data_IF_409083897652
#
_entry.id   IF_409083897652
#
_cell.length_a   1.000
_cell.length_b   1.000
_cell.length_c   1.000
_cell.angle_alpha   90.00
_cell.angle_beta   90.00
_cell.angle_gamma   90.00
#
_symmetry.space_group_name_H-M   'P 1'
#
loop_
_entity.id
_entity.type
_entity.pdbx_description
1 polymer ?
2 non-polymer ?
3 non-polymer ?
4 non-polymer ?
5 water ?
#
# COMPACT_ATOMS: atom_id res chain seq x y z
N UNK A 16 31.90 -1.22 -17.43
CA UNK A 16 32.96 -1.79 -16.61
C UNK A 16 34.28 -1.04 -16.65
N UNK A 17 34.22 0.24 -17.02
CA UNK A 17 35.41 1.08 -17.09
C UNK A 17 36.04 1.25 -15.72
N UNK A 18 37.11 2.03 -15.64
CA UNK A 18 37.74 2.22 -14.34
C UNK A 18 37.03 3.31 -13.53
N UNK A 19 36.39 4.27 -14.19
CA UNK A 19 35.56 5.26 -13.49
C UNK A 19 34.26 4.64 -12.98
N UNK A 20 33.62 3.81 -13.80
CA UNK A 20 32.40 3.10 -13.41
C UNK A 20 32.57 2.39 -12.07
N UNK A 21 33.52 1.43 -12.01
CA UNK A 21 33.75 0.68 -10.78
C UNK A 21 34.14 1.58 -9.60
N UNK A 22 34.71 2.77 -9.85
CA UNK A 22 35.00 3.68 -8.74
C UNK A 22 33.74 3.93 -7.92
N UNK A 23 32.69 4.46 -8.56
CA UNK A 23 31.45 4.72 -7.83
C UNK A 23 30.74 3.41 -7.51
N UNK A 24 30.80 2.42 -8.41
CA UNK A 24 30.11 1.16 -8.18
C UNK A 24 30.53 0.53 -6.86
N UNK A 25 31.77 0.74 -6.45
CA UNK A 25 32.19 0.14 -5.19
C UNK A 25 31.67 0.92 -4.00
N UNK A 26 31.36 2.20 -4.18
CA UNK A 26 30.77 3.00 -3.11
C UNK A 26 29.31 2.62 -2.91
N UNK A 27 28.48 2.95 -3.90
CA UNK A 27 27.07 2.57 -3.97
C UNK A 27 26.81 1.19 -3.36
N UNK A 28 27.61 0.20 -3.75
CA UNK A 28 27.39 -1.16 -3.27
C UNK A 28 28.00 -1.41 -1.90
N UNK A 29 28.61 -0.41 -1.26
CA UNK A 29 29.26 -0.65 0.01
C UNK A 29 28.24 -0.69 1.14
N UNK A 30 28.54 -1.50 2.16
CA UNK A 30 27.70 -1.50 3.35
C UNK A 30 27.64 -0.12 3.99
N UNK A 31 28.71 0.67 3.91
CA UNK A 31 28.67 1.98 4.56
C UNK A 31 27.66 2.88 3.88
N UNK A 32 27.60 2.84 2.56
CA UNK A 32 26.61 3.62 1.82
C UNK A 32 25.20 3.32 2.32
N UNK A 33 24.79 2.05 2.23
CA UNK A 33 23.48 1.64 2.74
C UNK A 33 23.28 2.11 4.17
N UNK A 34 24.21 1.75 5.06
CA UNK A 34 24.09 2.14 6.46
C UNK A 34 23.89 3.65 6.60
N UNK A 35 24.62 4.44 5.80
CA UNK A 35 24.50 5.89 5.88
C UNK A 35 23.10 6.36 5.54
N UNK A 36 22.53 5.82 4.45
CA UNK A 36 21.17 6.17 4.06
C UNK A 36 20.19 5.87 5.19
N UNK A 37 20.29 4.67 5.78
CA UNK A 37 19.39 4.30 6.85
C UNK A 37 19.50 5.27 8.01
N UNK A 38 20.72 5.61 8.40
CA UNK A 38 20.90 6.63 9.43
C UNK A 38 20.10 7.89 9.08
N UNK A 39 20.25 8.37 7.85
CA UNK A 39 19.55 9.57 7.42
C UNK A 39 18.03 9.43 7.54
N UNK A 40 17.49 8.37 6.95
CA UNK A 40 16.06 8.09 7.05
C UNK A 40 15.61 8.10 8.52
N UNK A 41 16.29 7.33 9.37
CA UNK A 41 15.88 7.29 10.77
C UNK A 41 16.00 8.66 11.40
N UNK A 42 16.92 9.48 10.89
CA UNK A 42 17.08 10.82 11.44
C UNK A 42 15.99 11.74 10.95
N UNK A 43 15.76 11.75 9.63
CA UNK A 43 14.68 12.52 9.03
C UNK A 43 13.32 12.06 9.54
N UNK A 44 13.20 10.78 9.88
CA UNK A 44 12.00 10.27 10.50
C UNK A 44 11.71 10.95 11.82
N UNK A 45 12.66 10.89 12.77
CA UNK A 45 12.50 11.61 14.03
C UNK A 45 12.20 13.07 13.77
N UNK A 46 12.86 13.64 12.77
CA UNK A 46 12.69 15.05 12.47
C UNK A 46 11.27 15.34 12.00
N UNK A 47 10.66 14.41 11.29
CA UNK A 47 9.34 14.67 10.76
C UNK A 47 8.27 14.58 11.83
N UNK A 48 8.51 13.76 12.86
CA UNK A 48 7.65 13.81 14.04
C UNK A 48 7.74 15.15 14.76
N UNK A 49 8.97 15.62 15.01
CA UNK A 49 9.10 16.87 15.74
C UNK A 49 8.47 18.03 14.98
N UNK A 50 8.61 18.03 13.64
CA UNK A 50 7.97 19.05 12.83
C UNK A 50 6.46 19.10 13.04
N UNK A 51 5.89 18.09 13.71
CA UNK A 51 4.44 18.04 13.93
C UNK A 51 3.99 19.02 14.98
N UNK A 52 4.89 19.41 15.88
CA UNK A 52 4.57 20.30 16.99
C UNK A 52 4.86 21.75 16.62
N UNK A 53 3.83 22.60 16.65
CA UNK A 53 4.03 24.02 16.35
C UNK A 53 4.96 24.68 17.34
N UNK A 54 4.89 24.27 18.61
CA UNK A 54 5.88 24.66 19.60
C UNK A 54 7.30 24.43 19.08
N UNK A 55 7.64 23.17 18.81
CA UNK A 55 8.96 22.86 18.28
C UNK A 55 9.24 23.66 17.02
N UNK A 56 8.26 23.76 16.12
CA UNK A 56 8.49 24.45 14.87
C UNK A 56 8.79 25.92 15.10
N UNK A 57 8.09 26.55 16.04
CA UNK A 57 8.37 27.95 16.33
C UNK A 57 9.80 28.14 16.81
N UNK A 58 10.30 27.21 17.62
CA UNK A 58 11.66 27.32 18.14
C UNK A 58 12.69 26.92 17.07
N UNK A 59 12.63 25.67 16.60
CA UNK A 59 13.70 25.07 15.82
C UNK A 59 13.33 24.85 14.36
N UNK A 60 12.30 25.52 13.86
CA UNK A 60 11.77 25.15 12.55
C UNK A 60 12.76 25.30 11.41
N UNK A 61 13.53 26.39 11.38
CA UNK A 61 14.41 26.63 10.25
C UNK A 61 15.49 25.55 10.17
N UNK A 62 15.99 25.09 11.33
CA UNK A 62 16.91 23.97 11.35
C UNK A 62 16.35 22.79 10.57
N UNK A 63 15.14 22.36 10.93
CA UNK A 63 14.58 21.15 10.35
C UNK A 63 14.35 21.32 8.87
N UNK A 64 13.85 22.49 8.46
CA UNK A 64 13.60 22.71 7.04
C UNK A 64 14.85 22.50 6.23
N UNK A 65 15.99 22.81 6.81
CA UNK A 65 17.24 22.71 6.09
C UNK A 65 17.74 21.27 6.06
N UNK A 66 17.85 20.64 7.24
CA UNK A 66 18.07 19.21 7.35
C UNK A 66 17.23 18.48 6.33
N UNK A 67 15.99 18.93 6.15
CA UNK A 67 15.12 18.28 5.18
C UNK A 67 15.65 18.48 3.77
N UNK A 68 15.95 19.72 3.40
CA UNK A 68 16.49 19.97 2.07
C UNK A 68 17.83 19.28 1.88
N UNK A 69 18.66 19.25 2.93
CA UNK A 69 19.89 18.46 2.87
C UNK A 69 19.60 17.03 2.48
N UNK A 70 18.77 16.35 3.29
CA UNK A 70 18.52 14.93 3.09
C UNK A 70 18.02 14.66 1.67
N UNK A 71 17.09 15.49 1.19
CA UNK A 71 16.54 15.19 -0.13
C UNK A 71 17.59 15.40 -1.20
N UNK A 72 18.53 16.32 -0.99
CA UNK A 72 19.67 16.45 -1.90
C UNK A 72 20.46 15.14 -1.98
N UNK A 73 21.04 14.74 -0.85
CA UNK A 73 21.67 13.44 -0.71
C UNK A 73 20.88 12.35 -1.43
N UNK A 74 19.59 12.20 -1.11
CA UNK A 74 18.82 11.12 -1.72
C UNK A 74 18.77 11.26 -3.24
N UNK A 75 18.77 12.49 -3.75
CA UNK A 75 18.79 12.67 -5.20
C UNK A 75 20.11 12.21 -5.77
N UNK A 76 21.22 12.68 -5.19
CA UNK A 76 22.53 12.17 -5.56
C UNK A 76 22.52 10.65 -5.51
N UNK A 77 22.08 10.11 -4.37
CA UNK A 77 22.05 8.67 -4.17
C UNK A 77 21.31 7.97 -5.30
N UNK A 78 20.14 8.49 -5.67
CA UNK A 78 19.38 7.81 -6.70
C UNK A 78 20.09 7.93 -8.03
N UNK A 79 20.78 9.04 -8.26
CA UNK A 79 21.50 9.21 -9.50
C UNK A 79 22.67 8.23 -9.58
N UNK A 80 23.41 8.09 -8.47
CA UNK A 80 24.48 7.11 -8.41
C UNK A 80 23.98 5.70 -8.71
N UNK A 81 22.87 5.28 -8.08
CA UNK A 81 22.39 3.92 -8.32
C UNK A 81 21.96 3.72 -9.76
N UNK A 82 21.55 4.79 -10.43
CA UNK A 82 21.16 4.67 -11.83
C UNK A 82 22.39 4.47 -12.72
N UNK A 83 23.46 5.24 -12.46
CA UNK A 83 24.73 4.98 -13.13
C UNK A 83 25.14 3.52 -12.98
N UNK A 84 25.20 3.03 -11.74
CA UNK A 84 25.64 1.66 -11.48
C UNK A 84 24.72 0.65 -12.15
N UNK A 85 23.42 0.76 -11.92
CA UNK A 85 22.51 -0.33 -12.29
C UNK A 85 21.92 -0.19 -13.68
N UNK A 86 21.84 1.02 -14.23
CA UNK A 86 21.47 1.26 -15.63
C UNK A 86 20.05 0.75 -15.85
N UNK A 87 19.76 0.01 -16.93
CA UNK A 87 18.38 -0.40 -17.20
C UNK A 87 17.87 -1.36 -16.12
N UNK A 88 18.76 -2.09 -15.46
CA UNK A 88 18.35 -3.00 -14.41
C UNK A 88 17.71 -2.27 -13.22
N UNK A 89 17.91 -0.95 -13.12
CA UNK A 89 17.34 -0.16 -12.03
C UNK A 89 15.87 0.11 -12.26
N UNK A 90 15.48 0.41 -13.50
CA UNK A 90 14.10 0.67 -13.81
C UNK A 90 13.28 -0.59 -14.01
N UNK A 91 13.86 -1.77 -13.81
CA UNK A 91 13.09 -3.01 -13.75
C UNK A 91 13.05 -3.57 -12.32
N UNK A 92 13.53 -2.81 -11.34
CA UNK A 92 13.51 -3.21 -9.93
C UNK A 92 12.41 -2.43 -9.22
N UNK A 93 11.42 -3.10 -8.63
CA UNK A 93 10.30 -2.33 -8.05
C UNK A 93 10.75 -1.49 -6.85
N UNK A 94 11.69 -2.02 -6.06
CA UNK A 94 12.18 -1.26 -4.92
C UNK A 94 12.91 0.00 -5.36
N UNK A 95 13.59 -0.05 -6.50
CA UNK A 95 14.29 1.13 -6.98
C UNK A 95 13.29 2.14 -7.52
N UNK A 96 12.34 1.68 -8.33
CA UNK A 96 11.28 2.56 -8.82
C UNK A 96 10.57 3.27 -7.67
N UNK A 97 10.23 2.53 -6.62
CA UNK A 97 9.63 3.19 -5.46
C UNK A 97 10.51 4.31 -4.93
N UNK A 98 11.77 3.99 -4.60
CA UNK A 98 12.73 4.97 -4.12
C UNK A 98 12.78 6.18 -5.05
N UNK A 99 12.82 5.89 -6.35
CA UNK A 99 12.74 6.93 -7.37
C UNK A 99 11.52 7.82 -7.16
N UNK A 100 10.32 7.22 -7.21
CA UNK A 100 9.13 8.06 -7.23
C UNK A 100 8.94 8.80 -5.92
N UNK A 101 9.35 8.19 -4.81
CA UNK A 101 9.32 8.93 -3.55
C UNK A 101 10.24 10.15 -3.62
N UNK A 102 11.44 9.98 -4.20
CA UNK A 102 12.36 11.11 -4.25
C UNK A 102 11.91 12.14 -5.29
N UNK A 103 11.37 11.66 -6.42
CA UNK A 103 10.75 12.57 -7.37
C UNK A 103 9.73 13.47 -6.69
N UNK A 104 8.76 12.87 -6.00
CA UNK A 104 7.73 13.63 -5.29
C UNK A 104 8.36 14.73 -4.43
N UNK A 105 9.39 14.38 -3.64
CA UNK A 105 10.00 15.35 -2.75
C UNK A 105 10.63 16.51 -3.50
N UNK A 106 10.84 16.38 -4.81
CA UNK A 106 11.55 17.45 -5.49
C UNK A 106 10.63 18.58 -5.95
N UNK A 107 9.40 18.26 -6.33
CA UNK A 107 8.37 19.26 -6.65
C UNK A 107 8.29 20.28 -5.52
N UNK A 108 8.52 21.56 -5.80
CA UNK A 108 8.82 22.52 -4.72
C UNK A 108 7.57 22.98 -3.97
N UNK A 109 7.82 23.43 -2.73
CA UNK A 109 6.73 23.81 -1.84
C UNK A 109 5.86 24.92 -2.42
N UNK A 110 6.40 25.71 -3.36
CA UNK A 110 5.63 26.73 -4.04
C UNK A 110 4.53 26.16 -4.93
N UNK A 111 4.51 24.84 -5.15
CA UNK A 111 3.57 24.24 -6.10
C UNK A 111 2.13 24.61 -5.79
N UNK A 112 1.83 24.93 -4.53
CA UNK A 112 0.49 25.26 -4.12
C UNK A 112 -0.44 24.10 -3.93
N UNK A 113 0.04 22.87 -4.13
CA UNK A 113 -0.73 21.65 -3.92
C UNK A 113 -0.07 20.92 -2.75
N UNK A 114 -0.53 21.23 -1.54
CA UNK A 114 0.11 20.73 -0.33
C UNK A 114 0.07 19.21 -0.21
N UNK A 115 -0.76 18.54 -1.01
CA UNK A 115 -0.75 17.08 -1.04
C UNK A 115 0.66 16.55 -1.27
N UNK A 116 1.38 17.15 -2.21
CA UNK A 116 2.74 16.73 -2.49
C UNK A 116 3.67 17.07 -1.32
N UNK A 117 3.39 18.17 -0.60
CA UNK A 117 4.16 18.45 0.61
C UNK A 117 3.99 17.34 1.64
N UNK A 118 2.78 16.79 1.75
CA UNK A 118 2.55 15.75 2.73
C UNK A 118 3.10 14.42 2.24
N UNK A 119 2.90 14.10 0.97
CA UNK A 119 3.48 12.89 0.38
C UNK A 119 4.98 12.78 0.63
N UNK A 120 5.66 13.89 0.92
CA UNK A 120 7.07 13.83 1.25
C UNK A 120 7.35 12.85 2.37
N UNK A 121 6.36 12.57 3.22
CA UNK A 121 6.62 11.67 4.32
C UNK A 121 6.90 10.25 3.83
N UNK A 122 6.45 9.93 2.61
CA UNK A 122 6.66 8.58 2.07
C UNK A 122 8.13 8.21 2.01
N UNK A 123 9.03 9.19 2.04
CA UNK A 123 10.43 8.86 2.05
C UNK A 123 10.80 8.04 3.27
N UNK A 124 10.02 8.09 4.35
CA UNK A 124 10.35 7.19 5.44
C UNK A 124 10.21 5.73 5.04
N UNK A 125 9.52 5.45 3.94
CA UNK A 125 9.42 4.05 3.57
C UNK A 125 10.74 3.50 3.03
N UNK A 126 11.76 4.35 2.87
CA UNK A 126 13.08 3.83 2.52
C UNK A 126 13.55 2.84 3.58
N UNK A 127 13.18 3.08 4.83
CA UNK A 127 13.47 2.16 5.91
C UNK A 127 12.91 0.78 5.66
N UNK A 128 12.08 0.62 4.64
CA UNK A 128 11.60 -0.68 4.19
C UNK A 128 12.41 -1.17 3.00
N UNK A 129 12.53 -0.33 1.97
CA UNK A 129 13.24 -0.75 0.76
C UNK A 129 14.72 -0.99 1.01
N UNK A 130 15.27 -0.41 2.07
CA UNK A 130 16.70 -0.50 2.33
C UNK A 130 17.07 -1.57 3.34
N UNK A 131 16.18 -1.96 4.24
CA UNK A 131 16.46 -2.99 5.24
C UNK A 131 15.97 -4.33 4.68
N UNK A 132 16.86 -5.30 4.42
CA UNK A 132 16.42 -6.51 3.72
C UNK A 132 15.43 -7.37 4.51
N UNK A 133 15.48 -7.35 5.84
CA UNK A 133 14.47 -8.08 6.60
C UNK A 133 13.07 -7.53 6.34
N UNK A 134 12.95 -6.20 6.15
CA UNK A 134 11.66 -5.64 5.78
C UNK A 134 11.24 -6.05 4.38
N UNK A 135 12.15 -5.91 3.39
CA UNK A 135 11.84 -6.33 2.04
C UNK A 135 11.26 -7.75 1.99
N UNK A 136 11.79 -8.65 2.83
CA UNK A 136 11.32 -10.05 2.76
C UNK A 136 9.87 -10.15 3.21
N UNK A 137 9.52 -9.41 4.26
CA UNK A 137 8.15 -9.42 4.78
C UNK A 137 7.19 -8.91 3.73
N UNK A 138 7.44 -7.69 3.27
CA UNK A 138 6.57 -7.10 2.25
C UNK A 138 6.47 -8.03 1.05
N UNK A 139 7.59 -8.64 0.66
CA UNK A 139 7.55 -9.57 -0.48
C UNK A 139 6.68 -10.76 -0.14
N UNK A 140 6.89 -11.35 1.04
CA UNK A 140 5.99 -12.38 1.53
C UNK A 140 4.53 -11.96 1.39
N UNK A 141 4.17 -10.81 1.98
CA UNK A 141 2.76 -10.40 2.02
C UNK A 141 2.21 -10.26 0.61
N UNK A 142 2.86 -9.44 -0.20
CA UNK A 142 2.44 -9.22 -1.59
C UNK A 142 2.34 -10.52 -2.37
N UNK A 143 3.09 -11.56 -1.98
CA UNK A 143 3.15 -12.76 -2.82
C UNK A 143 1.77 -13.41 -2.95
N UNK A 144 0.93 -13.29 -1.92
CA UNK A 144 -0.38 -13.92 -1.99
C UNK A 144 -1.31 -13.25 -2.99
N UNK A 145 -1.05 -12.01 -3.38
CA UNK A 145 -2.05 -11.21 -4.07
C UNK A 145 -2.31 -11.70 -5.49
N UNK A 146 -1.30 -12.03 -6.31
CA UNK A 146 -1.62 -12.41 -7.70
C UNK A 146 -2.59 -13.59 -7.85
N UNK A 147 -2.63 -14.51 -6.88
CA UNK A 147 -3.62 -15.57 -6.95
C UNK A 147 -5.03 -15.12 -6.63
N UNK A 148 -5.19 -13.96 -6.03
CA UNK A 148 -6.51 -13.47 -5.69
C UNK A 148 -7.10 -12.53 -6.72
N UNK A 149 -6.32 -12.09 -7.71
CA UNK A 149 -6.78 -11.09 -8.66
C UNK A 149 -8.15 -11.45 -9.23
N UNK A 150 -8.39 -12.71 -9.55
CA UNK A 150 -9.69 -13.06 -10.11
C UNK A 150 -10.79 -12.93 -9.06
N UNK A 151 -10.52 -13.31 -7.81
CA UNK A 151 -11.51 -13.13 -6.76
C UNK A 151 -11.76 -11.65 -6.52
N UNK A 152 -10.71 -10.83 -6.43
CA UNK A 152 -10.89 -9.39 -6.35
C UNK A 152 -11.77 -8.88 -7.48
N UNK A 153 -11.57 -9.39 -8.68
CA UNK A 153 -12.38 -8.94 -9.82
C UNK A 153 -13.84 -9.33 -9.63
N UNK A 154 -14.09 -10.58 -9.22
CA UNK A 154 -15.44 -11.02 -8.93
C UNK A 154 -16.10 -10.13 -7.88
N UNK A 155 -15.38 -9.85 -6.79
CA UNK A 155 -15.87 -9.00 -5.72
C UNK A 155 -16.21 -7.61 -6.24
N UNK A 156 -15.36 -7.06 -7.09
CA UNK A 156 -15.55 -5.71 -7.58
C UNK A 156 -16.71 -5.64 -8.55
N UNK A 157 -16.83 -6.64 -9.42
CA UNK A 157 -18.01 -6.71 -10.26
C UNK A 157 -19.26 -6.74 -9.39
N UNK A 158 -19.25 -7.61 -8.38
CA UNK A 158 -20.35 -7.70 -7.42
C UNK A 158 -20.67 -6.34 -6.80
N UNK A 159 -19.65 -5.68 -6.22
CA UNK A 159 -19.86 -4.34 -5.71
C UNK A 159 -20.48 -3.45 -6.78
N UNK A 160 -19.96 -3.53 -8.01
CA UNK A 160 -20.41 -2.63 -9.07
C UNK A 160 -21.89 -2.84 -9.37
N UNK A 161 -22.29 -4.10 -9.51
CA UNK A 161 -23.70 -4.38 -9.78
C UNK A 161 -24.57 -3.85 -8.63
N UNK A 162 -24.17 -4.14 -7.39
CA UNK A 162 -24.99 -3.72 -6.26
C UNK A 162 -24.95 -2.20 -6.05
N UNK A 163 -23.81 -1.55 -6.34
CA UNK A 163 -23.80 -0.09 -6.29
C UNK A 163 -24.83 0.50 -7.25
N UNK A 164 -24.93 -0.06 -8.46
CA UNK A 164 -25.91 0.46 -9.40
C UNK A 164 -27.33 0.25 -8.89
N UNK A 165 -27.66 -0.97 -8.42
CA UNK A 165 -29.03 -1.16 -7.90
C UNK A 165 -29.33 -0.24 -6.71
N UNK A 166 -28.38 -0.11 -5.77
CA UNK A 166 -28.63 0.75 -4.62
C UNK A 166 -28.87 2.18 -5.04
N UNK A 167 -27.99 2.72 -5.88
CA UNK A 167 -28.16 4.11 -6.32
C UNK A 167 -29.56 4.36 -6.80
N UNK A 168 -30.15 3.40 -7.51
CA UNK A 168 -31.45 3.74 -8.06
C UNK A 168 -32.62 3.28 -7.21
N UNK A 169 -32.41 2.32 -6.30
CA UNK A 169 -33.44 2.10 -5.28
C UNK A 169 -33.48 3.22 -4.25
N UNK A 170 -32.32 3.70 -3.77
CA UNK A 170 -32.32 4.59 -2.60
C UNK A 170 -31.74 5.98 -2.83
N UNK A 171 -31.16 6.27 -4.00
CA UNK A 171 -30.47 7.53 -4.17
C UNK A 171 -31.39 8.73 -4.02
N UNK A 172 -32.66 8.60 -4.38
CA UNK A 172 -33.54 9.76 -4.40
C UNK A 172 -33.89 10.22 -2.98
N UNK A 173 -34.24 9.27 -2.09
CA UNK A 173 -34.52 9.64 -0.70
C UNK A 173 -33.28 9.69 0.18
N UNK A 174 -32.19 9.04 -0.20
CA UNK A 174 -30.98 9.01 0.64
C UNK A 174 -29.77 9.48 -0.15
N UNK A 175 -29.76 10.73 -0.61
CA UNK A 175 -28.68 11.17 -1.48
C UNK A 175 -27.32 11.07 -0.84
N UNK A 176 -27.20 11.30 0.47
CA UNK A 176 -25.87 11.26 1.09
C UNK A 176 -25.26 9.87 1.00
N UNK A 177 -26.05 8.83 1.27
CA UNK A 177 -25.54 7.46 1.29
C UNK A 177 -25.57 6.77 -0.07
N UNK A 178 -26.41 7.21 -0.99
CA UNK A 178 -26.65 6.43 -2.19
C UNK A 178 -27.00 7.29 -3.41
N UNK A 179 -26.83 8.62 -3.34
CA UNK A 179 -27.22 9.46 -4.48
C UNK A 179 -26.40 9.27 -5.74
N UNK A 180 -25.37 8.47 -5.69
CA UNK A 180 -24.33 8.49 -6.71
C UNK A 180 -23.61 7.15 -6.71
N UNK A 181 -23.18 6.70 -7.88
CA UNK A 181 -22.40 5.46 -7.93
C UNK A 181 -21.29 5.47 -6.87
N UNK A 182 -20.56 6.57 -6.78
CA UNK A 182 -19.49 6.66 -5.80
C UNK A 182 -20.00 6.58 -4.37
N UNK A 183 -21.03 7.37 -4.06
CA UNK A 183 -21.56 7.34 -2.72
C UNK A 183 -21.98 5.93 -2.33
N UNK A 184 -22.64 5.23 -3.27
CA UNK A 184 -23.10 3.87 -3.01
C UNK A 184 -21.94 2.90 -2.84
N UNK A 185 -20.92 3.03 -3.67
CA UNK A 185 -19.70 2.24 -3.46
C UNK A 185 -19.22 2.42 -2.02
N UNK A 186 -19.00 3.67 -1.63
CA UNK A 186 -18.60 3.99 -0.27
C UNK A 186 -19.49 3.29 0.76
N UNK A 187 -20.80 3.54 0.69
CA UNK A 187 -21.69 2.95 1.69
C UNK A 187 -21.59 1.43 1.67
N UNK A 188 -21.49 0.84 0.48
CA UNK A 188 -21.43 -0.62 0.42
C UNK A 188 -20.12 -1.14 1.01
N UNK A 189 -19.03 -0.41 0.85
CA UNK A 189 -17.82 -0.83 1.52
C UNK A 189 -18.01 -0.74 3.03
N UNK A 190 -18.70 0.32 3.49
CA UNK A 190 -18.97 0.46 4.91
C UNK A 190 -19.77 -0.72 5.44
N UNK A 191 -20.83 -1.09 4.72
CA UNK A 191 -21.61 -2.25 5.15
C UNK A 191 -20.75 -3.51 5.11
N UNK A 192 -19.82 -3.62 4.15
CA UNK A 192 -18.93 -4.78 4.17
C UNK A 192 -18.18 -4.87 5.48
N UNK A 193 -17.56 -3.78 5.94
CA UNK A 193 -16.88 -3.83 7.23
C UNK A 193 -17.85 -3.99 8.39
N UNK A 194 -19.16 -3.93 8.11
CA UNK A 194 -20.25 -4.02 9.07
C UNK A 194 -20.31 -2.83 10.01
N UNK A 195 -19.61 -1.73 9.69
CA UNK A 195 -19.60 -0.56 10.58
C UNK A 195 -20.95 0.16 10.54
N UNK A 196 -21.71 0.06 11.64
CA UNK A 196 -23.02 0.73 11.77
C UNK A 196 -23.99 0.35 10.67
N UNK A 197 -23.81 -0.81 10.06
CA UNK A 197 -24.63 -1.12 8.88
C UNK A 197 -26.12 -1.08 9.19
N UNK A 198 -26.53 -1.53 10.39
CA UNK A 198 -27.96 -1.56 10.73
C UNK A 198 -28.46 -0.29 11.41
N UNK A 199 -27.88 0.11 12.55
CA UNK A 199 -28.41 1.32 13.19
C UNK A 199 -28.15 2.54 12.33
N UNK A 200 -27.03 2.54 11.62
CA UNK A 200 -26.71 3.76 10.91
C UNK A 200 -27.29 3.80 9.51
N UNK A 201 -27.43 2.64 8.86
CA UNK A 201 -27.86 2.65 7.46
C UNK A 201 -29.19 1.93 7.28
N UNK A 202 -29.24 0.63 7.54
CA UNK A 202 -30.38 -0.14 7.05
C UNK A 202 -31.64 0.17 7.85
N UNK A 203 -31.53 0.34 9.16
CA UNK A 203 -32.71 0.73 9.95
C UNK A 203 -33.26 2.07 9.48
N UNK A 204 -32.47 3.13 9.33
CA UNK A 204 -33.02 4.36 8.73
C UNK A 204 -33.68 4.07 7.38
N UNK A 205 -32.96 3.37 6.50
CA UNK A 205 -33.53 2.99 5.20
C UNK A 205 -34.88 2.34 5.37
N UNK A 206 -35.04 1.45 6.35
CA UNK A 206 -36.31 0.74 6.35
C UNK A 206 -37.49 1.58 6.85
N UNK A 207 -37.30 2.79 7.40
CA UNK A 207 -38.53 3.54 7.73
C UNK A 207 -39.25 3.98 6.48
N UNK A 208 -38.58 3.88 5.34
CA UNK A 208 -39.11 4.30 4.05
C UNK A 208 -39.22 3.13 3.09
N UNK A 209 -38.26 2.20 3.13
CA UNK A 209 -38.26 1.03 2.25
C UNK A 209 -38.25 -0.23 3.11
N UNK A 210 -39.41 -0.70 3.53
CA UNK A 210 -39.46 -1.76 4.56
C UNK A 210 -38.75 -3.02 4.16
N UNK A 211 -38.48 -3.23 2.88
CA UNK A 211 -37.83 -4.46 2.45
C UNK A 211 -36.37 -4.26 2.17
N UNK A 212 -35.82 -3.09 2.54
CA UNK A 212 -34.42 -2.83 2.29
C UNK A 212 -33.53 -3.94 2.86
N UNK A 213 -34.02 -4.65 3.88
CA UNK A 213 -33.24 -5.74 4.43
C UNK A 213 -33.06 -6.87 3.42
N UNK A 214 -33.89 -6.98 2.40
CA UNK A 214 -33.71 -8.06 1.41
C UNK A 214 -32.53 -7.75 0.51
N UNK A 215 -32.14 -6.49 0.44
CA UNK A 215 -30.94 -6.09 -0.29
C UNK A 215 -29.69 -6.31 0.57
N UNK A 216 -29.63 -5.70 1.76
CA UNK A 216 -28.36 -5.63 2.47
C UNK A 216 -27.98 -6.95 3.17
N UNK A 217 -28.93 -7.68 3.76
CA UNK A 217 -28.56 -8.95 4.39
C UNK A 217 -27.89 -9.90 3.39
N UNK A 218 -28.49 -10.19 2.23
CA UNK A 218 -27.80 -11.09 1.30
C UNK A 218 -26.49 -10.51 0.83
N UNK A 219 -26.44 -9.19 0.63
CA UNK A 219 -25.15 -8.57 0.36
C UNK A 219 -24.15 -8.87 1.48
N UNK A 220 -24.60 -8.79 2.74
CA UNK A 220 -23.70 -9.07 3.84
C UNK A 220 -23.30 -10.54 3.86
N UNK A 221 -24.21 -11.44 3.51
CA UNK A 221 -23.86 -12.85 3.50
C UNK A 221 -22.80 -13.13 2.44
N UNK A 222 -23.04 -12.71 1.19
CA UNK A 222 -22.12 -13.04 0.11
C UNK A 222 -20.73 -12.54 0.41
N UNK A 223 -20.62 -11.22 0.61
CA UNK A 223 -19.33 -10.56 0.84
C UNK A 223 -18.61 -11.19 2.02
N UNK A 224 -19.33 -11.60 3.04
CA UNK A 224 -18.66 -12.22 4.17
C UNK A 224 -18.20 -13.62 3.82
N UNK A 225 -19.12 -14.41 3.25
CA UNK A 225 -18.79 -15.76 2.84
C UNK A 225 -17.55 -15.79 1.97
N UNK A 226 -17.50 -14.92 0.97
CA UNK A 226 -16.36 -14.89 0.06
C UNK A 226 -15.06 -14.62 0.81
N UNK A 227 -15.03 -13.58 1.65
CA UNK A 227 -13.77 -13.28 2.31
C UNK A 227 -13.28 -14.46 3.15
N UNK A 228 -14.13 -15.01 4.01
CA UNK A 228 -13.72 -16.18 4.79
C UNK A 228 -13.24 -17.29 3.86
N UNK A 229 -13.97 -17.53 2.78
CA UNK A 229 -13.61 -18.64 1.91
C UNK A 229 -12.28 -18.40 1.25
N UNK A 230 -11.98 -17.14 0.91
CA UNK A 230 -10.66 -16.81 0.42
C UNK A 230 -9.58 -17.29 1.40
N UNK A 231 -9.74 -16.95 2.68
CA UNK A 231 -8.73 -17.33 3.67
C UNK A 231 -8.63 -18.84 3.82
N UNK A 232 -9.78 -19.52 3.91
CA UNK A 232 -9.75 -20.97 4.05
C UNK A 232 -9.05 -21.60 2.85
N UNK A 233 -9.39 -21.15 1.65
CA UNK A 233 -8.77 -21.74 0.47
C UNK A 233 -7.25 -21.53 0.49
N UNK A 234 -6.80 -20.36 0.95
CA UNK A 234 -5.35 -20.09 0.91
C UNK A 234 -4.61 -21.06 1.82
N UNK A 235 -5.10 -21.24 3.04
CA UNK A 235 -4.47 -22.17 3.98
C UNK A 235 -4.52 -23.59 3.44
N UNK A 236 -5.68 -24.04 2.98
CA UNK A 236 -5.83 -25.44 2.62
C UNK A 236 -5.07 -25.77 1.34
N UNK A 237 -5.12 -24.88 0.34
CA UNK A 237 -4.39 -25.13 -0.91
C UNK A 237 -2.88 -25.07 -0.71
N UNK A 238 -2.38 -24.22 0.20
CA UNK A 238 -0.96 -24.28 0.52
C UNK A 238 -0.62 -25.60 1.19
N UNK A 239 -1.36 -25.97 2.23
CA UNK A 239 -1.07 -27.24 2.89
C UNK A 239 -1.07 -28.39 1.89
N UNK A 240 -1.89 -28.29 0.83
CA UNK A 240 -1.90 -29.35 -0.18
C UNK A 240 -0.58 -29.41 -0.93
N UNK A 241 0.01 -28.25 -1.27
CA UNK A 241 1.27 -28.22 -2.01
C UNK A 241 2.42 -28.77 -1.15
N UNK A 242 2.52 -28.30 0.09
CA UNK A 242 3.47 -28.88 1.04
C UNK A 242 3.37 -30.41 1.05
N UNK A 243 2.17 -30.96 0.87
CA UNK A 243 1.94 -32.40 0.87
C UNK A 243 2.39 -33.07 -0.44
N UNK A 244 2.32 -32.36 -1.57
CA UNK A 244 2.87 -32.90 -2.81
C UNK A 244 4.37 -33.08 -2.71
N UNK A 245 5.06 -32.07 -2.20
CA UNK A 245 6.51 -32.09 -2.13
C UNK A 245 7.01 -33.16 -1.17
N UNK A 246 6.23 -33.47 -0.14
CA UNK A 246 6.59 -34.52 0.80
C UNK A 246 6.25 -35.90 0.25
N UNK A 247 5.16 -36.00 -0.50
CA UNK A 247 4.84 -37.25 -1.19
C UNK A 247 5.97 -37.66 -2.11
N UNK A 248 6.34 -36.76 -3.04
CA UNK A 248 7.37 -37.09 -4.02
C UNK A 248 8.68 -37.51 -3.36
N UNK A 249 9.08 -36.82 -2.29
CA UNK A 249 10.31 -37.19 -1.60
C UNK A 249 10.22 -38.58 -0.99
N UNK A 250 9.23 -38.78 -0.11
CA UNK A 250 9.04 -40.09 0.51
C UNK A 250 8.90 -41.18 -0.55
N UNK A 251 8.11 -40.92 -1.60
CA UNK A 251 7.75 -42.00 -2.52
C UNK A 251 8.96 -42.45 -3.34
N UNK A 252 9.92 -41.55 -3.62
CA UNK A 252 11.06 -41.96 -4.43
C UNK A 252 12.33 -42.24 -3.63
N UNK A 253 12.37 -41.93 -2.33
CA UNK A 253 13.36 -42.60 -1.47
C UNK A 253 12.97 -44.05 -1.23
N UNK A 254 11.70 -44.40 -1.48
CA UNK A 254 11.25 -45.78 -1.44
C UNK A 254 11.55 -46.46 -2.77
N UNK A 255 11.22 -45.79 -3.88
CA UNK A 255 11.52 -46.33 -5.19
C UNK A 255 13.02 -46.48 -5.39
N UNK A 256 13.80 -45.54 -4.86
CA UNK A 256 15.25 -45.62 -4.96
C UNK A 256 15.90 -45.79 -3.58
X LIG B 1 21.05 7.31 -18.71
X LIG B 1 22.36 6.62 -18.34
X LIG B 1 22.04 5.17 -18.00
X LIG B 1 21.49 4.55 -19.27
X LIG B 1 21.43 3.03 -19.21
X LIG B 1 20.25 6.53 -19.78
X LIG B 1 18.91 7.03 -19.86
X LIG B 1 21.33 8.64 -19.17
X LIG B 1 22.99 7.30 -17.24
X LIG B 1 23.19 4.45 -17.55
X LIG B 1 20.20 5.12 -19.52
X LIG B 1 21.66 2.52 -20.53
X LIG C 1 -15.73 10.24 -5.53
X LIG C 1 -18.29 9.76 -5.24
X LIG C 1 -16.85 9.49 -4.87
X LIG C 1 -16.73 9.86 -3.32
X LIG C 1 -17.60 9.25 -2.36
X LIG C 1 -17.48 10.03 -1.07
X LIG C 1 -17.91 11.48 -1.13
X LIG C 1 -16.95 12.31 -1.92
X LIG C 1 -19.24 11.54 -1.76
X LIG C 1 -17.98 12.04 0.25
X LIG C 1 -16.49 7.92 -4.83
X LIG C 1 -15.80 7.29 -5.95
X LIG C 1 -15.27 5.98 -5.41
X LIG C 1 -15.47 5.82 -3.91
X LIG C 1 -15.66 4.42 -3.64
X LIG C 1 -15.10 3.97 -2.54
X LIG C 1 -15.10 4.60 -1.52
X LIG C 1 -14.41 2.64 -2.79
X LIG C 1 -14.79 1.60 -1.81
X LIG C 1 -13.97 0.33 -1.95
X LIG C 1 -14.31 -0.53 -3.13
X LIG C 1 -13.97 -1.98 -2.91
X LIG C 1 -14.48 -2.90 -3.99
X LIG C 1 -14.48 -4.34 -3.58
X LIG C 1 -13.14 -4.87 -3.17
X LIG C 1 -13.24 -6.01 -2.19
X LIG C 1 -11.98 -6.82 -2.07
X LIG C 1 -12.17 -8.02 -1.18
X LIG C 1 -11.20 -9.14 -1.44
X LIG C 1 -11.56 -10.38 -0.67
X LIG C 1 -15.74 4.77 -6.08
X LIG C 1 -15.03 4.29 -7.14
X LIG C 1 -14.60 5.07 -7.94
X LIG C 1 -14.83 2.77 -7.19
X LIG C 1 -13.41 2.31 -6.88
X LIG C 1 -13.18 0.79 -7.01
X LIG C 1 -11.89 0.32 -6.34
X LIG C 1 -11.52 -1.16 -6.45
X LIG C 1 -10.46 -1.60 -5.43
X LIG C 1 -9.74 -2.92 -5.73
X LIG C 1 -9.09 -3.59 -4.53
X LIG C 1 -7.55 -3.62 -4.52
X LIG C 1 -6.95 -4.87 -3.89
X LIG C 1 -6.08 -4.66 -2.66
X LIG C 1 -5.43 -5.87 -2.00
X LIG C 1 -4.55 -5.59 -0.79
X LIG D 1 11.58 -10.81 -4.93
X LIG D 1 11.87 -9.10 -6.87
X LIG D 1 11.64 -9.39 -5.42
X LIG D 1 12.75 -8.58 -4.59
X LIG D 1 14.17 -8.90 -4.76
X LIG D 1 15.00 -7.70 -4.36
X LIG D 1 16.17 -7.38 -5.27
X LIG D 1 15.71 -7.36 -6.69
X LIG D 1 16.74 -6.05 -4.93
X LIG D 1 17.22 -8.41 -5.12
X LIG D 1 10.30 -8.65 -4.97
X LIG D 1 9.01 -9.31 -5.11
X LIG D 1 7.98 -8.21 -5.22
X LIG D 1 8.16 -7.11 -4.18
X LIG D 1 7.64 -5.86 -4.69
X LIG D 1 7.67 -4.82 -3.87
X LIG D 1 7.56 -4.90 -2.67
X LIG D 1 7.93 -3.54 -4.58
X LIG D 1 7.08 -2.41 -4.15
X LIG D 1 7.45 -1.84 -2.80
X LIG D 1 6.91 -0.46 -2.58
X LIG D 1 7.33 0.19 -1.29
X LIG D 1 6.80 -0.46 -0.05
X LIG D 1 6.29 0.52 0.97
X LIG D 1 5.95 -0.09 2.30
X LIG D 1 4.89 -1.16 2.24
X LIG D 1 4.05 -1.24 3.50
X LIG D 1 3.15 -2.45 3.56
X LIG D 1 2.30 -2.49 4.80
X LIG D 1 3.01 -2.22 6.11
X LIG D 1 8.05 -7.69 -6.57
X LIG D 1 7.03 -7.99 -7.40
X LIG D 1 7.11 -8.85 -8.24
X LIG D 1 5.83 -7.11 -7.12
X LIG D 1 5.77 -5.88 -7.98
X LIG D 1 4.61 -4.97 -7.61
X LIG D 1 4.97 -3.77 -6.76
X LIG D 1 3.81 -3.13 -6.03
X LIG D 1 4.09 -1.74 -5.51
X LIG D 1 3.12 -1.22 -4.47
X LIG E 1 -7.50 21.13 -0.48
X LIG E 1 -9.23 19.21 -0.98
X LIG E 1 -8.59 20.18 -0.02
X LIG E 1 -9.73 21.08 0.68
X LIG E 1 -9.34 22.24 1.49
X LIG E 1 -10.55 23.05 1.90
X LIG E 1 -10.27 24.27 2.77
X LIG E 1 -9.45 25.27 2.02
X LIG E 1 -11.56 24.90 3.16
X LIG E 1 -9.53 23.87 4.00
X LIG E 1 -7.91 19.28 1.12
X LIG E 1 -6.59 18.72 0.88
X LIG E 1 -6.52 17.20 0.80
X LIG E 1 -6.95 16.50 2.08
X LIG E 1 -6.57 15.10 2.00
X LIG E 1 -7.40 14.32 1.32
X LIG E 1 -8.59 14.44 1.35
X LIG E 1 -6.67 13.36 0.39
X LIG E 1 -5.59 12.54 1.03
X LIG E 1 -4.96 11.51 0.08
X LIG E 1 -3.72 10.87 0.66
X LIG E 1 -3.20 9.62 -0.02
X LIG E 1 -2.06 8.97 0.76
X LIG E 1 -1.42 7.77 0.11
X LIG E 1 -1.84 6.44 0.67
X LIG E 1 -1.18 5.26 0.01
X LIG E 1 -2.07 4.46 -0.92
X LIG E 1 -2.73 5.26 -2.02
X LIG E 1 -3.45 4.47 -3.09
X LIG E 1 -4.10 5.38 -4.10
X LIG E 1 -7.20 16.64 -0.36
X LIG E 1 -6.68 16.81 -1.60
X LIG E 1 -5.87 17.66 -1.85
X LIG E 1 -7.13 15.80 -2.63
X LIG E 1 -6.03 15.29 -3.49
X LIG E 1 -6.13 13.82 -3.88
X LIG E 1 -4.77 13.14 -3.90
X LIG E 1 -4.70 11.72 -4.47
X LIG E 1 -3.43 10.99 -4.07
X LIG E 1 -3.22 9.64 -4.73
X LIG E 1 -2.29 8.69 -3.97
X LIG E 1 -0.87 9.18 -3.73
X LIG E 1 0.19 8.55 -4.62
X LIG E 1 0.54 7.11 -4.29
X LIG E 1 1.61 6.90 -3.26
X LIG E 1 2.00 5.45 -3.04
X LIG F 1 -22.56 13.27 -13.59
X LIG F 1 -24.58 13.45 -11.97
X LIG F 1 -23.10 13.34 -12.19
X LIG F 1 -22.39 14.59 -11.47
X LIG F 1 -22.76 15.94 -11.88
X LIG F 1 -21.98 16.95 -11.08
X LIG F 1 -22.48 18.39 -11.14
X LIG F 1 -23.88 18.46 -10.61
X LIG F 1 -21.62 19.28 -10.31
X LIG F 1 -22.47 18.87 -12.54
X LIG F 1 -22.56 12.04 -11.37
X LIG F 1 -21.13 11.73 -11.34
X LIG F 1 -20.93 10.32 -10.79
X LIG F 1 -21.44 9.24 -11.73
X LIG F 1 -20.41 8.79 -12.65
X LIG F 1 -20.73 7.76 -13.44
X LIG F 1 -21.86 7.42 -13.68
X LIG F 1 -19.53 7.00 -13.93
X LIG F 1 -19.89 5.66 -14.53
X LIG F 1 -18.66 4.91 -15.02
X LIG F 1 -18.85 3.42 -15.16
X LIG F 1 -17.58 2.66 -15.46
X LIG F 1 -17.75 1.15 -15.36
X LIG F 1 -16.57 0.35 -15.85
X LIG F 1 -16.64 -1.14 -15.58
X LIG F 1 -17.76 -1.89 -16.29
X LIG F 1 -17.40 -3.33 -16.58
X LIG F 1 -18.52 -4.20 -17.10
X LIG F 1 -19.49 -4.65 -16.04
X LIG F 1 -20.59 -5.55 -16.52
X LIG F 1 -19.56 10.06 -10.35
X LIG F 1 -19.34 9.01 -9.54
X LIG F 1 -20.21 8.56 -8.85
X LIG F 1 -17.97 8.36 -9.57
X LIG F 1 -17.94 7.14 -10.45
X LIG F 1 -17.38 5.89 -9.77
X LIG F 1 -17.11 4.75 -10.77
X LIG F 1 -16.68 3.42 -10.16
X LIG F 1 -16.28 2.36 -11.19
X LIG F 1 -16.12 0.96 -10.65
X LIG F 1 -15.54 -0.02 -11.67
X LIG F 1 -15.85 -1.48 -11.43
X LIG F 1 -15.29 -2.39 -12.51
X LIG F 1 -15.60 -3.86 -12.34
X LIG F 1 -14.93 -4.73 -13.36
X LIG F 1 -15.11 -6.23 -13.21
X LIG G 1 -20.29 -17.99 7.29
X LIG G 1 -21.18 -17.33 6.80
X LIG G 1 -22.09 -17.83 5.97
X LIG G 1 -21.41 -15.87 7.05
X LIG G 1 -22.82 -15.56 7.41
X LIG G 1 -23.00 -14.10 7.77
X LIG G 1 -22.33 -13.73 9.05
X LIG G 1 -22.23 -12.25 9.28
X LIG G 1 -21.64 -11.89 10.60
X LIG G 1 -20.18 -12.21 10.78
X LIG G 1 -19.69 -11.83 12.15
X LIG G 1 -18.30 -12.26 12.48
X LIG G 1 -17.90 -11.84 13.86
X LIG G 1 -18.09 -10.38 14.10
X LIG G 1 -17.22 -9.49 13.25
X LIG G 1 -17.72 -8.08 13.33
X LIG H 1 1.87 -18.69 3.46
X LIG H 1 1.71 -18.63 1.93
X LIG H 1 3.01 -20.85 1.64
X LIG H 1 4.05 -21.63 0.84
X LIG H 1 3.68 -21.66 -0.64
X LIG H 1 3.66 -20.19 -1.10
X LIG H 1 3.50 -20.29 -2.61
X LIG H 1 4.27 -21.59 -2.98
X LIG H 1 4.73 -22.23 -1.64
X LIG H 1 2.30 -22.33 -0.83
X LIG H 1 0.34 -19.22 1.57
X LIG H 1 3.12 -17.98 3.98
X LIG H 1 3.15 -16.54 3.55
X LIG H 1 3.04 -16.44 2.04
X LIG H 1 1.79 -17.15 1.49
X LIG H 1 1.69 -16.99 -0.04
X LIG H 1 2.72 -17.83 -0.80
X LIG H 1 2.67 -19.30 -0.34
X LIG H 1 2.85 -19.39 1.19
X LIG H 1 5.04 -23.74 -1.79
X LIG H 1 4.69 -24.59 -0.56
X LIG H 1 6.53 -23.97 -2.11
X LIG H 1 6.99 -23.55 -3.49
X LIG H 1 8.37 -24.10 -3.82
X LIG H 1 9.33 -23.88 -2.93
X LIG H 1 8.59 -24.70 -4.87
X LIG H 1 4.37 -15.92 4.00
X LIG H 1 4.05 -17.33 -0.59
X LIG H 1 5.34 -21.00 1.01
X LIG I 1 -0.72 -21.85 -3.94
X LIG I 1 -1.38 -20.60 -3.30
X LIG I 1 -3.71 -21.26 -4.20
X LIG I 1 -5.04 -20.81 -4.85
X LIG I 1 -5.63 -19.58 -4.12
X LIG I 1 -4.55 -18.48 -4.19
X LIG I 1 -5.28 -17.23 -3.71
X LIG I 1 -6.70 -17.39 -4.30
X LIG I 1 -6.84 -18.86 -4.78
X LIG I 1 -5.99 -19.98 -2.68
X LIG I 1 -1.71 -20.97 -1.84
X LIG I 1 -0.10 -21.61 -5.31
X LIG I 1 0.93 -20.51 -5.24
X LIG I 1 0.29 -19.24 -4.72
X LIG I 1 -0.34 -19.44 -3.33
X LIG I 1 -0.92 -18.13 -2.79
X LIG I 1 -2.22 -17.70 -3.46
X LIG I 1 -3.24 -18.86 -3.49
X LIG I 1 -2.65 -20.16 -4.08
X LIG I 1 -8.27 -19.39 -4.60
X LIG I 1 -8.42 -20.87 -4.94
X LIG I 1 -9.24 -18.55 -5.46
X LIG I 1 -9.13 -18.79 -6.96
X LIG I 1 -10.15 -19.81 -7.42
X LIG I 1 -9.96 -20.36 -8.62
X LIG I 1 -11.10 -20.12 -6.70
X LIG I 1 1.52 -20.27 -6.53
X LIG I 1 -1.96 -17.19 -4.79
X LIG I 1 -4.80 -20.50 -6.24
#
# INVERSE_FOLDING_TARGET
>A
MDYKDDDDKGSLVPRGSHMYLRITNIVESSFFTKFIIYLVVLNGITMGLETSKTFMQSFGVYTTLFNQIVITIFTIEIILRIYVHRISFFKDPWSLFDFFVVAISLVPTSSGFEILRVLRVLRLFRLVTAVPQMRKIVSALISVIPGMLSVIALMTLFFYIFAIMATQLFGERFPEWFGTLGESFYTLFQVMTLESWSMGIVRPLMEVYPYAWVFFIPFIFVVTFVMINLVVAIIVDAMAILNQKEEQHIIDEVQSH
>B hetero
1 BGC C2 C3 C4 C5 C6 C1 O1 O2 O3 O4 O5 O6
>C hetero
1 PX4 O1 O2 P1 O3 C1 C2 N1 C3 C4 C5 O4 C6 C7 C8 O5 C9 O6 C10 C11 C12 C13 C14 C15 C16 C17 C18 C19 C20 C21 C22 O7 C23 O8 C24 C25 C26 C27 C28 C29 C30 C31 C32 C33 C34 C35 C36
>D hetero
1 PX4 O1 O2 P1 O3 C1 C2 N1 C3 C4 C5 O4 C6 C7 C8 O5 C9 O6 C10 C11 C12 C13 C14 C15 C16 C17 C18 C19 C20 C21 C22 O7 C23 O8 C24 C25 C26 C27 C28 C29 C30
>E hetero
1 PX4 O1 O2 P1 O3 C1 C2 N1 C3 C4 C5 O4 C6 C7 C8 O5 C9 O6 C10 C11 C12 C13 C14 C15 C16 C17 C18 C19 C20 C21 C22 O7 C23 O8 C24 C25 C26 C27 C28 C29 C30 C31 C32 C33 C34 C35 C36
>F hetero
1 PX4 O1 O2 P1 O3 C1 C2 N1 C3 C4 C5 O4 C6 C7 C8 O5 C9 O6 C10 C11 C12 C13 C14 C15 C16 C17 C18 C19 C20 C21 C22 O7 C23 O8 C24 C25 C26 C27 C28 C29 C30 C31 C32 C33 C34 C35 C36
>G hetero
1 PX4 O5 C9 O6 C10 C11 C12 C13 C14 C15 C16 C17 C18 C19 C20 C21 C22
>H hetero
1 CPS C1 C2 C3 C4 C5 C6 C7 C8 C9 C10 C11 C12 C13 C14 C15 C16 C17 C18 C19 C20 C21 C22 C23 C24 N1 O1 O2 O3 O4
>I hetero
1 CPS C1 C2 C3 C4 C5 C6 C7 C8 C9 C10 C11 C12 C13 C14 C15 C16 C17 C18 C19 C20 C21 C22 C23 C24 N1 O1 O2 O3 O4
#
